data_IF_387669347706
#
_entry.id   IF_387669347706
#
_cell.length_a   1.000
_cell.length_b   1.000
_cell.length_c   1.000
_cell.angle_alpha   90.00
_cell.angle_beta   90.00
_cell.angle_gamma   90.00
#
_symmetry.space_group_name_H-M   'P 1'
#
loop_
_entity.id
_entity.type
_entity.pdbx_description
1 polymer ?
#
# COMPACT_ATOMS: atom_id res chain seq x y z
N UNK A 1 -11.13 21.11 6.64
CA UNK A 1 -10.99 19.76 7.22
C UNK A 1 -10.59 18.72 6.01
N UNK A 2 -11.65 18.70 5.53
CA UNK A 2 -11.28 17.45 4.49
C UNK A 2 -10.64 17.36 3.55
N UNK A 3 -10.27 18.84 2.94
CA UNK A 3 -9.41 18.93 2.06
C UNK A 3 -8.09 18.70 2.48
N UNK A 4 -7.57 18.10 3.59
CA UNK A 4 -6.33 18.13 4.31
C UNK A 4 -6.33 16.43 4.21
N UNK A 5 -7.41 15.93 4.04
CA UNK A 5 -7.25 14.39 3.93
C UNK A 5 -7.62 14.10 2.13
N UNK A 6 -7.23 14.65 2.24
CA UNK A 6 -7.46 14.03 0.39
C UNK A 6 -6.45 13.84 -0.30
N UNK A 7 -4.84 14.39 0.24
CA UNK A 7 -3.97 14.29 -0.32
C UNK A 7 -3.34 13.20 1.11
N UNK A 8 -3.57 12.76 2.13
CA UNK A 8 -3.19 11.25 2.50
C UNK A 8 -4.00 10.45 2.33
N UNK A 9 -5.56 10.52 1.68
CA UNK A 9 -5.53 9.31 1.07
C UNK A 9 -5.36 8.79 -0.27
N UNK A 10 -4.70 9.90 -0.92
CA UNK A 10 -4.30 9.33 -2.67
C UNK A 10 -2.87 8.80 -2.46
N UNK A 11 -2.19 8.78 -1.31
CA UNK A 11 -0.71 8.31 -1.42
C UNK A 11 -0.92 6.36 -0.66
N UNK A 12 -2.09 6.78 -0.11
CA UNK A 12 -2.11 4.90 0.69
C UNK A 12 -3.19 4.54 -0.42
N UNK A 13 -4.14 4.58 -1.42
CA UNK A 13 -4.50 3.99 -2.19
C UNK A 13 -4.15 3.67 -3.30
N UNK A 14 -3.10 4.53 -3.88
CA UNK A 14 -1.76 4.17 -5.06
C UNK A 14 -1.03 3.04 -4.42
N UNK A 15 -0.20 3.18 -2.89
CA UNK A 15 0.79 2.23 -3.21
C UNK A 15 0.51 1.13 -2.50
N UNK A 16 -1.42 0.40 -2.13
CA UNK A 16 -1.66 -0.50 -1.57
C UNK A 16 -1.74 -1.62 -2.77
N UNK A 17 -2.25 -1.23 -3.81
CA UNK A 17 -2.32 -1.93 -5.23
C UNK A 17 -0.59 -2.48 -5.88
N UNK A 18 0.24 -1.26 -6.17
CA UNK A 18 1.48 -1.62 -6.72
C UNK A 18 2.52 -2.44 -5.13
N UNK A 19 1.98 -2.47 -4.06
CA UNK A 19 2.96 -3.20 -3.28
C UNK A 19 2.35 -4.65 -3.25
N UNK A 20 0.52 -5.01 -3.89
CA UNK A 20 -0.13 -5.81 -3.63
C UNK A 20 0.76 -6.69 -5.12
N UNK A 21 0.91 -5.92 -5.99
CA UNK A 21 0.91 -6.77 -7.42
C UNK A 21 2.06 -7.11 -7.68
N UNK A 22 3.53 -6.03 -7.03
CA UNK A 22 4.73 -6.55 -6.68
C UNK A 22 5.23 -7.72 -6.28
N UNK A 23 4.47 -8.16 -5.09
CA UNK A 23 4.16 -9.25 -4.66
C UNK A 23 3.52 -10.37 -4.90
N UNK A 24 2.74 -10.51 -5.93
CA UNK A 24 2.26 -11.17 -6.84
C UNK A 24 3.29 -11.31 -8.18
N UNK A 25 3.92 -10.62 -8.46
CA UNK A 25 4.54 -10.85 -9.57
C UNK A 25 6.04 -11.46 -9.32
N UNK A 26 6.73 -11.45 -8.54
CA UNK A 26 7.76 -11.74 -7.72
C UNK A 26 7.37 -13.10 -6.39
N UNK A 27 6.48 -13.51 -6.25
CA UNK A 27 6.04 -14.79 -5.20
C UNK A 27 5.20 -15.75 -6.12
N UNK A 28 5.89 -17.01 -6.21
CA UNK A 28 5.18 -18.16 -7.17
C UNK A 28 3.58 -18.28 -6.93
N UNK A 29 3.06 -18.59 -7.48
CA UNK A 29 1.71 -18.19 -6.87
C UNK A 29 1.25 -19.33 -5.81
N UNK A 30 1.90 -20.48 -5.11
CA UNK A 30 2.21 -21.06 -4.54
C UNK A 30 1.97 -20.52 -2.76
N UNK A 31 2.42 -19.31 -2.92
CA UNK A 31 2.82 -18.52 -1.51
C UNK A 31 2.18 -17.14 -2.00
N UNK A 32 1.46 -16.82 -3.00
CA UNK A 32 0.77 -15.49 -2.75
C UNK A 32 -0.08 -15.45 -1.16
N UNK A 33 -0.81 -16.56 -0.74
CA UNK A 33 -1.87 -16.54 -0.20
C UNK A 33 -0.64 -15.63 1.79
N UNK A 34 0.52 -16.30 1.77
CA UNK A 34 1.43 -16.10 2.75
C UNK A 34 1.94 -14.46 2.78
N UNK A 35 2.44 -14.11 1.47
CA UNK A 35 2.77 -12.92 1.11
C UNK A 35 1.58 -11.97 1.35
N UNK A 36 0.43 -11.93 1.35
CA UNK A 36 -0.97 -11.22 1.64
C UNK A 36 -1.14 -11.63 2.74
N UNK A 37 -1.12 -12.09 3.15
CA UNK A 37 -0.95 -12.65 5.19
C UNK A 37 -0.51 -11.75 5.85
N UNK A 38 1.28 -12.04 5.40
CA UNK A 38 2.30 -11.23 6.14
C UNK A 38 1.87 -9.64 5.68
N UNK A 39 1.83 -8.90 4.70
CA UNK A 39 1.44 -7.61 4.30
C UNK A 39 -0.31 -7.35 4.82
N UNK A 40 -0.85 -8.02 5.38
CA UNK A 40 -2.76 -7.53 6.43
C UNK A 40 -1.59 -7.73 7.53
N UNK A 41 -1.23 -8.34 8.11
CA UNK A 41 -0.53 -8.68 9.30
C UNK A 41 -0.02 -7.54 9.83
N UNK A 42 1.50 -7.31 9.27
CA UNK A 42 2.02 -5.66 9.06
C UNK A 42 1.78 -4.49 9.06
N UNK A 43 0.34 -4.33 8.17
CA UNK A 43 -0.71 -3.14 8.10
C UNK A 43 -1.49 -3.28 9.15
N UNK A 44 -1.70 -4.56 10.22
CA UNK A 44 -2.69 -4.17 11.39
C UNK A 44 -1.84 -3.55 12.48
N UNK A 45 -0.37 -4.56 12.68
CA UNK A 45 0.13 -3.95 13.52
C UNK A 45 0.68 -2.85 13.27
N UNK A 46 1.02 -2.06 12.11
CA UNK A 46 1.35 -0.65 12.01
C UNK A 46 0.53 0.35 12.70
N UNK A 47 -1.04 -0.07 11.67
CA UNK A 47 -1.98 0.66 12.52
C UNK A 47 -2.11 0.71 13.87
N UNK A 48 -1.95 -0.34 14.60
CA UNK A 48 -2.14 -0.37 16.40
C UNK A 48 -1.01 0.62 16.77
N UNK A 49 0.17 0.54 16.06
CA UNK A 49 1.51 1.20 16.71
C UNK A 49 1.07 2.66 16.43
N UNK A 50 1.03 3.12 15.39
CA UNK A 50 0.64 4.26 14.94
C UNK A 50 -0.75 5.26 15.99
N UNK A 51 -1.88 4.36 15.78
CA UNK A 51 -2.73 4.84 17.33
C UNK A 51 -2.11 5.13 18.65
N UNK A 52 -1.31 3.84 18.90
CA UNK A 52 -0.65 3.87 20.43
C UNK A 52 0.15 4.83 20.31
N UNK A 53 1.18 5.10 19.61
CA UNK A 53 2.41 6.60 19.90
C UNK A 53 1.52 7.65 19.85
N UNK A 54 0.66 8.15 18.22
CA UNK A 54 0.73 9.37 18.12
C UNK A 54 -0.22 9.25 19.27
N UNK A 55 -1.59 8.63 19.46
CA UNK A 55 -2.56 8.74 20.85
C UNK A 55 -1.96 9.16 21.79
N UNK A 56 -0.63 8.58 22.25
CA UNK A 56 -0.02 8.79 23.63
C UNK A 56 0.96 10.48 23.09
N UNK A 57 1.07 10.47 22.40
CA UNK A 57 1.71 12.15 22.45
C UNK A 57 0.65 13.17 22.38
N UNK A 58 -0.63 12.79 22.12
CA UNK A 58 -1.64 13.93 22.24
C UNK A 58 -2.78 13.60 23.42
N UNK A 59 -2.47 12.47 24.30
CA UNK A 59 -3.25 12.17 25.14
C UNK A 59 -3.35 13.43 26.34
N UNK A 60 -2.36 14.26 26.95
CA UNK A 60 -2.46 15.13 27.79
C UNK A 60 -2.80 16.70 27.31
N UNK A 61 -3.51 17.20 27.66
CA UNK A 61 -4.31 18.43 27.60
C UNK A 61 -3.35 19.78 27.86
N UNK A 62 -2.70 19.65 28.98
CA UNK A 62 -1.12 20.85 29.24
C UNK A 62 -0.31 20.97 27.96
N UNK A 63 0.08 19.38 27.16
CA UNK A 63 1.02 19.68 26.53
C UNK A 63 0.57 19.15 24.91
N UNK A 64 -1.02 19.46 24.37
CA UNK A 64 -1.46 18.85 23.46
C UNK A 64 -1.23 19.55 22.06
N UNK A 65 -0.51 20.99 21.94
CA UNK A 65 -0.10 21.55 20.86
C UNK A 65 1.13 20.90 20.61
N UNK A 66 1.93 20.83 21.51
CA UNK A 66 3.55 20.19 21.65
C UNK A 66 3.48 19.03 20.82
N UNK A 67 2.50 18.46 21.45
CA UNK A 67 2.06 16.41 21.12
C UNK A 67 1.75 16.85 19.69
N UNK A 68 0.78 17.39 19.32
CA UNK A 68 0.15 17.55 17.90
C UNK A 68 1.56 18.17 16.88
N UNK A 69 2.33 18.86 17.25
CA UNK A 69 3.36 19.51 16.18
C UNK A 69 4.64 18.44 16.33
N UNK A 70 4.74 17.72 17.37
CA UNK A 70 5.79 16.32 17.30
C UNK A 70 5.29 15.04 16.55
N UNK A 71 3.70 15.16 16.70
CA UNK A 71 2.94 14.13 15.53
C UNK A 71 3.15 14.60 14.42
N UNK A 72 3.07 15.38 13.92
CA UNK A 72 2.79 16.49 12.38
C UNK A 72 4.50 15.64 11.93
N UNK A 73 5.60 16.59 12.61
CA UNK A 73 6.62 16.20 12.30
C UNK A 73 7.43 14.85 11.95
N UNK A 74 7.18 13.71 13.02
CA UNK A 74 7.01 12.61 12.40
C UNK A 74 6.16 11.89 11.42
N UNK A 75 5.04 12.49 11.52
CA UNK A 75 4.34 11.81 10.29
C UNK A 75 5.47 12.42 9.13
N UNK A 76 5.45 13.78 8.64
CA UNK A 76 6.06 14.12 7.52
C UNK A 76 7.28 13.29 7.74
N UNK A 77 7.96 13.38 8.39
CA UNK A 77 9.72 12.60 8.52
C UNK A 77 9.17 11.03 7.28
N UNK A 78 8.22 10.20 8.50
CA UNK A 78 7.86 8.72 8.43
C UNK A 78 7.34 8.40 6.38
N UNK A 79 6.46 10.18 5.78
CA UNK A 79 6.37 9.69 4.55
C UNK A 79 7.25 10.29 3.64
N UNK A 80 8.39 10.87 4.02
CA UNK A 80 9.43 11.27 3.17
C UNK A 80 10.39 10.27 2.67
N UNK A 81 10.86 9.40 4.50
CA UNK A 81 11.46 8.24 4.27
C UNK A 81 10.67 7.07 3.63
N UNK A 82 9.42 7.01 3.43
CA UNK A 82 8.74 6.06 2.51
C UNK A 82 8.93 6.20 0.87
N UNK A 83 8.48 7.86 0.79
CA UNK A 83 8.91 8.13 -0.42
C UNK A 83 10.49 7.90 -1.24
N UNK A 84 11.37 8.45 -0.15
CA UNK A 84 12.52 8.17 -0.68
C UNK A 84 12.76 6.57 -1.30
N UNK A 85 12.72 5.19 -0.09
CA UNK A 85 12.66 4.05 0.01
C UNK A 85 11.96 4.18 -1.20
N UNK A 86 10.71 4.10 -1.60
CA UNK A 86 9.80 4.13 -2.52
C UNK A 86 10.41 4.48 -4.04
N UNK A 87 11.83 5.19 -4.03
CA UNK A 87 12.35 5.73 -5.37
C UNK A 87 13.51 5.47 -5.49
N UNK A 88 14.02 4.88 -4.25
CA UNK A 88 15.55 4.20 -4.44
C UNK A 88 15.38 2.37 -4.93
N UNK A 89 14.07 1.76 -4.40
CA UNK A 89 13.74 0.90 -4.86
C UNK A 89 13.28 0.36 -6.37
N UNK A 90 13.25 1.87 -7.19
CA UNK A 90 12.82 1.47 -8.36
C UNK A 90 11.52 0.89 -8.70
N UNK A 91 10.97 1.15 -10.22
CA UNK A 91 9.86 0.46 -11.25
C UNK A 91 10.27 -0.85 -11.31
N UNK A 92 9.63 -1.81 -10.60
CA UNK A 92 9.81 -3.33 -11.15
C UNK A 92 9.83 -3.43 -12.81
N UNK A 93 10.32 -3.98 -13.45
CA UNK A 93 9.64 -4.01 -15.20
C UNK A 93 8.81 -4.64 -15.25
N UNK A 94 7.93 -3.73 -15.96
CA UNK A 94 6.15 -4.24 -15.99
C UNK A 94 6.36 -5.28 -17.37
N UNK A 95 5.73 -6.37 -16.45
CA UNK A 95 5.04 -7.60 -16.93
C UNK A 95 4.76 -7.43 -18.46
N UNK A 96 5.37 -8.02 -19.17
CA UNK A 96 4.49 -8.06 -20.69
C UNK A 96 2.99 -8.44 -20.63
N UNK A 97 2.49 -7.37 -21.15
CA UNK A 97 1.00 -7.66 -21.28
C UNK A 97 0.62 -9.17 -21.98
N UNK A 98 0.08 -10.12 -21.21
CA UNK A 98 -0.26 -11.37 -21.71
C UNK A 98 -1.29 -11.11 -22.24
N UNK A 99 -1.30 -10.70 -23.51
CA UNK A 99 -2.28 -10.91 -24.58
C UNK A 99 -3.40 -12.03 -24.63
N UNK A 100 -4.26 -11.24 -24.36
CA UNK A 100 -5.71 -11.63 -24.24
C UNK A 100 -6.16 -12.29 -25.38
N UNK A 101 -4.98 -13.97 -25.55
CA UNK A 101 -5.89 -14.43 -26.82
C UNK A 101 -7.21 -14.49 -26.64
N UNK A 102 -8.09 -13.83 -27.71
CA UNK A 102 -9.45 -13.89 -27.82
C UNK A 102 -9.62 -14.98 -27.95
N UNK A 103 -10.02 -16.12 -27.84
CA UNK A 103 -10.40 -17.52 -28.01
C UNK A 103 -11.01 -17.49 -29.61
N UNK A 104 -9.90 -17.80 -30.31
CA UNK A 104 -10.46 -17.86 -31.63
C UNK A 104 -10.44 -19.32 -32.22
N UNK A 105 -11.84 -20.00 -32.04
CA UNK A 105 -11.80 -21.37 -32.49
C UNK A 105 -12.70 -22.11 -31.33
N UNK A 106 -14.07 -21.56 -31.15
CA UNK A 106 -14.99 -22.58 -31.08
C UNK A 106 -16.72 -22.43 -31.75
N UNK A 107 -16.03 -21.53 -33.18
CA UNK A 107 -17.22 -21.68 -34.10
C UNK A 107 -16.44 -22.15 -35.34
N UNK A 108 -17.25 -23.28 -35.96
CA UNK A 108 -17.27 -24.31 -37.01
C UNK A 108 -16.58 -25.27 -36.51
N UNK A 109 -17.27 -26.56 -36.34
CA UNK A 109 -17.48 -27.98 -36.84
C UNK A 109 -18.20 -28.81 -35.73
N UNK A 110 -19.79 -28.68 -36.09
CA UNK A 110 -20.78 -29.54 -36.25
C UNK A 110 -22.23 -29.51 -36.72
N UNK A 111 -21.80 -29.05 -37.99
CA UNK A 111 -22.72 -29.06 -38.89
C UNK A 111 -22.47 -31.01 -39.83
N UNK A 112 -23.44 -31.53 -39.37
CA UNK A 112 -23.96 -33.10 -40.57
C UNK A 112 -23.98 -34.18 -39.64
#
# INVERSE_FOLDING_TARGET
MVLLMIPVDAGGSLAVPAVTSLLLDHVPAERAGIAGGVLNASRQVGGALAVAVFGALVARHATFFRGLRTSLVIAALLVLATTVTSLLLGPAPAAPTAVSEPARGLEKKSTV
#
